data_IF_250276737795
#
_entry.id   IF_250276737795
#
_cell.length_a   1.000
_cell.length_b   1.000
_cell.length_c   1.000
_cell.angle_alpha   90.00
_cell.angle_beta   90.00
_cell.angle_gamma   90.00
#
_symmetry.space_group_name_H-M   'P 1'
#
loop_
_entity.id
_entity.type
_entity.pdbx_description
1 polymer ?
#
# COMPACT_ATOMS: atom_id res chain seq x y z
N UNK A 1 56.95 -47.64 -22.65
CA UNK A 1 57.71 -47.13 -24.20
C UNK A 1 55.85 -46.32 -24.71
N UNK A 2 56.30 -45.37 -24.94
CA UNK A 2 56.70 -44.83 -26.55
C UNK A 2 55.77 -43.64 -26.70
N UNK A 3 55.75 -42.45 -26.81
CA UNK A 3 56.38 -41.56 -27.96
C UNK A 3 55.54 -41.66 -28.69
N UNK A 4 54.75 -40.45 -29.45
CA UNK A 4 55.54 -39.33 -29.94
C UNK A 4 54.67 -38.39 -30.12
N UNK A 5 55.18 -36.96 -30.18
CA UNK A 5 54.40 -35.57 -31.27
C UNK A 5 53.29 -35.01 -31.71
N UNK A 6 53.23 -33.70 -31.36
CA UNK A 6 54.04 -32.75 -32.08
C UNK A 6 53.57 -31.38 -31.66
N UNK A 7 54.53 -30.57 -31.14
CA UNK A 7 54.67 -29.23 -31.14
C UNK A 7 54.01 -28.37 -31.86
N UNK A 8 53.12 -27.23 -31.87
CA UNK A 8 52.94 -25.99 -32.44
C UNK A 8 52.95 -24.67 -31.33
N UNK A 9 54.21 -24.07 -31.22
CA UNK A 9 54.22 -22.52 -30.76
C UNK A 9 53.47 -21.37 -31.14
N UNK A 10 52.47 -21.03 -30.56
CA UNK A 10 51.72 -19.85 -30.89
C UNK A 10 52.02 -18.92 -29.74
N UNK A 11 52.18 -17.97 -29.58
CA UNK A 11 52.61 -16.26 -29.10
C UNK A 11 51.66 -15.88 -28.42
N UNK A 12 51.82 -15.86 -27.43
CA UNK A 12 51.37 -15.02 -26.45
C UNK A 12 51.33 -13.24 -26.55
N UNK A 13 50.44 -13.01 -26.57
CA UNK A 13 49.63 -11.59 -26.37
C UNK A 13 49.86 -11.36 -24.81
N UNK A 14 50.46 -10.36 -24.28
CA UNK A 14 49.99 -9.91 -22.73
C UNK A 14 48.62 -9.07 -22.53
N UNK A 15 48.16 -9.63 -21.66
CA UNK A 15 46.34 -9.46 -21.41
C UNK A 15 47.26 -8.05 -20.28
N UNK A 16 46.75 -6.77 -20.81
CA UNK A 16 47.41 -5.34 -20.17
C UNK A 16 45.95 -5.35 -18.69
N UNK A 17 45.85 -5.31 -17.87
CA UNK A 17 45.51 -5.04 -16.29
C UNK A 17 44.71 -3.83 -16.77
N UNK A 18 43.54 -4.54 -16.44
CA UNK A 18 41.81 -3.35 -16.23
C UNK A 18 41.69 -4.07 -14.72
N UNK A 19 41.68 -2.66 -14.17
CA UNK A 19 41.39 -2.31 -13.11
C UNK A 19 40.17 -2.68 -12.83
N UNK A 20 39.34 -3.51 -11.70
CA UNK A 20 37.91 -3.96 -11.75
C UNK A 20 37.06 -3.03 -11.56
N UNK A 21 36.28 -2.82 -12.29
CA UNK A 21 34.99 -1.78 -12.36
C UNK A 21 33.89 -2.33 -11.12
N UNK A 22 34.07 -1.21 -10.01
CA UNK A 22 33.20 -1.29 -9.01
C UNK A 22 32.02 -0.59 -8.93
N UNK A 23 30.92 -1.87 -9.29
CA UNK A 23 29.61 -1.42 -9.51
C UNK A 23 28.86 -0.86 -8.10
N UNK A 24 28.99 -0.04 -8.23
CA UNK A 24 28.02 1.02 -7.04
C UNK A 24 26.84 0.44 -7.24
N UNK A 25 26.24 -0.50 -5.70
CA UNK A 25 25.09 -0.51 -5.35
C UNK A 25 24.08 0.86 -4.89
N UNK A 26 23.15 1.27 -5.36
CA UNK A 26 22.40 2.20 -4.83
C UNK A 26 23.04 2.66 -3.24
N UNK A 27 22.86 3.46 -2.84
CA UNK A 27 22.67 3.28 -1.38
C UNK A 27 21.41 3.96 -1.00
N UNK A 28 20.80 2.48 -0.15
CA UNK A 28 19.40 2.63 0.94
C UNK A 28 20.19 3.68 2.07
N UNK A 29 19.99 4.96 1.25
CA UNK A 29 20.19 6.14 2.21
C UNK A 29 18.89 6.52 2.44
N UNK A 30 17.80 6.40 3.55
CA UNK A 30 16.66 7.17 4.35
C UNK A 30 17.77 8.22 4.90
N UNK A 31 17.50 9.12 4.26
CA UNK A 31 18.23 10.51 4.80
C UNK A 31 16.98 10.58 6.11
N UNK A 32 17.54 10.51 7.35
CA UNK A 32 17.12 11.17 8.59
C UNK A 32 17.33 12.47 8.25
N UNK A 33 16.37 13.59 8.18
CA UNK A 33 16.42 14.66 8.57
C UNK A 33 15.83 14.97 9.70
N UNK A 34 16.32 16.02 10.78
CA UNK A 34 16.37 16.15 12.36
C UNK A 34 15.06 16.46 12.70
N UNK A 35 14.68 16.06 14.14
CA UNK A 35 13.75 16.46 14.43
C UNK A 35 13.47 18.08 14.72
N UNK A 36 13.10 18.55 13.64
CA UNK A 36 12.40 20.12 13.63
C UNK A 36 10.89 19.90 13.77
N UNK A 37 9.81 20.38 14.36
CA UNK A 37 8.55 20.49 15.04
C UNK A 37 7.63 19.68 13.64
N UNK A 38 7.55 18.27 13.92
CA UNK A 38 6.80 17.31 12.91
C UNK A 38 5.55 18.02 12.07
N UNK A 39 5.67 17.75 10.75
CA UNK A 39 4.63 17.94 10.51
C UNK A 39 3.15 17.17 11.08
N UNK A 40 2.02 17.68 10.91
CA UNK A 40 1.10 16.88 11.02
C UNK A 40 0.81 15.43 10.25
N UNK A 41 0.78 14.45 10.89
CA UNK A 41 0.73 13.49 9.75
C UNK A 41 -1.01 12.94 9.58
N UNK A 42 -1.50 12.87 8.02
CA UNK A 42 -2.47 12.59 8.05
C UNK A 42 -2.41 11.16 7.73
N UNK A 43 -3.18 9.80 8.03
CA UNK A 43 -3.18 8.89 8.19
C UNK A 43 -4.52 8.41 6.84
N UNK A 44 -4.21 8.57 6.32
CA UNK A 44 -5.10 7.33 4.48
C UNK A 44 -5.17 5.92 4.82
N UNK A 45 -6.22 5.17 5.19
CA UNK A 45 -6.56 4.14 4.69
C UNK A 45 -6.55 3.37 3.81
N UNK A 46 -6.18 2.94 3.16
CA UNK A 46 -6.69 2.15 1.87
C UNK A 46 -7.07 0.61 2.46
N UNK A 47 -8.38 0.41 2.58
CA UNK A 47 -8.16 -1.13 2.77
C UNK A 47 -9.28 -1.74 1.18
N UNK A 48 -9.71 -3.12 2.19
CA UNK A 48 -10.33 -3.88 0.72
C UNK A 48 -9.71 -5.25 0.38
N UNK A 49 -10.67 -6.18 -0.24
CA UNK A 49 -9.89 -7.57 -0.47
C UNK A 49 -8.65 -7.48 -1.05
N UNK A 50 -8.58 -8.89 -0.60
CA UNK A 50 -7.03 -9.24 -1.61
C UNK A 50 -7.33 -9.42 -2.83
N UNK A 51 -6.02 -9.13 -3.78
CA UNK A 51 -5.90 -8.56 -5.12
C UNK A 51 -7.53 -7.38 -5.79
N UNK A 52 -7.57 -6.33 -4.88
CA UNK A 52 -8.58 -5.70 -5.30
C UNK A 52 -8.11 -4.47 -5.80
N UNK A 53 -6.47 -4.25 -5.55
CA UNK A 53 -5.51 -3.27 -6.43
C UNK A 53 -5.22 -2.18 -5.75
N UNK A 54 -5.58 -2.47 -4.02
CA UNK A 54 -5.09 -1.42 -2.94
C UNK A 54 -4.09 -0.85 -3.36
N UNK A 55 -2.83 -1.53 -2.96
CA UNK A 55 -0.99 -1.47 -3.47
C UNK A 55 -0.95 -0.51 -4.59
N UNK A 56 -1.59 -0.56 -5.58
CA UNK A 56 -1.29 -0.05 -6.93
C UNK A 56 -1.80 1.34 -6.64
N UNK A 57 -3.02 1.48 -6.13
CA UNK A 57 -3.82 2.48 -5.77
C UNK A 57 -2.82 3.24 -5.06
N UNK A 58 -2.47 3.13 -3.71
CA UNK A 58 -1.41 3.32 -2.79
C UNK A 58 -0.11 4.19 -3.53
N UNK A 59 0.17 3.06 -4.51
CA UNK A 59 1.72 4.02 -5.28
C UNK A 59 1.74 4.95 -5.97
N UNK A 60 -0.19 4.87 -7.11
CA UNK A 60 -0.33 6.23 -7.87
C UNK A 60 -0.55 7.31 -6.85
N UNK A 61 -1.07 7.01 -5.73
CA UNK A 61 -1.25 8.14 -5.14
C UNK A 61 0.01 8.99 -4.28
N UNK A 62 1.38 8.02 -4.18
CA UNK A 62 1.98 8.52 -3.71
C UNK A 62 2.77 9.26 -5.14
N UNK A 63 2.83 9.15 -5.94
CA UNK A 63 3.87 9.10 -6.96
C UNK A 63 2.93 11.17 -7.40
N UNK A 64 1.31 10.95 -7.46
CA UNK A 64 0.54 12.26 -7.54
C UNK A 64 0.83 13.29 -5.74
N UNK A 65 0.84 12.69 -4.39
CA UNK A 65 1.03 14.13 -3.33
C UNK A 65 2.54 13.73 -3.37
N UNK A 66 3.59 13.06 -3.94
CA UNK A 66 5.09 13.51 -3.54
C UNK A 66 5.45 13.96 -5.54
N UNK A 67 5.22 15.15 -5.61
CA UNK A 67 5.45 16.07 -6.78
C UNK A 67 6.94 15.54 -7.12
N UNK A 68 7.50 15.12 -7.92
CA UNK A 68 9.10 14.95 -8.15
C UNK A 68 9.96 16.26 -8.23
N UNK A 69 11.20 15.82 -7.96
CA UNK A 69 12.58 16.92 -7.64
C UNK A 69 12.86 18.12 -8.95
N UNK A 70 11.80 17.65 -10.11
CA UNK A 70 12.57 18.52 -11.18
C UNK A 70 11.62 20.03 -11.44
N UNK A 71 11.40 20.31 -10.40
CA UNK A 71 10.75 22.01 -10.02
C UNK A 71 12.07 22.22 -9.77
N UNK A 72 12.66 23.22 -10.89
CA UNK A 72 14.48 23.86 -10.38
C UNK A 72 13.69 24.12 -9.23
N UNK A 73 15.30 23.78 -8.18
CA UNK A 73 16.77 24.78 -7.26
C UNK A 73 15.93 26.18 -7.54
N UNK A 74 15.41 27.42 -7.58
CA UNK A 74 15.51 28.36 -7.33
C UNK A 74 14.51 29.04 -6.54
N UNK A 75 14.93 28.79 -5.03
CA UNK A 75 13.81 29.10 -3.92
C UNK A 75 15.03 29.41 -2.67
N UNK A 76 15.67 30.61 -2.88
CA UNK A 76 16.52 31.18 -2.22
C UNK A 76 15.86 31.12 -0.75
N UNK A 77 16.90 30.84 0.60
CA UNK A 77 16.58 31.13 1.97
C UNK A 77 16.03 32.27 1.99
N UNK A 78 14.85 32.83 2.15
CA UNK A 78 14.30 34.04 2.98
C UNK A 78 13.85 33.51 4.17
N UNK A 79 14.92 33.93 5.34
CA UNK A 79 14.47 33.80 6.62
C UNK A 79 12.84 34.56 6.46
N UNK A 80 12.10 34.47 7.35
CA UNK A 80 11.42 35.58 8.26
C UNK A 80 9.85 35.34 7.19
N UNK A 81 8.84 35.26 7.61
CA UNK A 81 7.12 35.28 7.64
C UNK A 81 6.65 33.63 7.24
N UNK A 82 5.57 33.21 7.80
CA UNK A 82 4.98 32.32 7.85
C UNK A 82 4.88 31.51 6.56
N UNK A 83 5.59 30.69 5.80
CA UNK A 83 5.25 29.91 5.13
C UNK A 83 4.24 29.33 4.67
N UNK A 84 2.85 29.48 4.15
CA UNK A 84 1.99 28.39 4.20
C UNK A 84 2.78 27.08 3.74
N UNK A 85 2.49 26.18 4.03
CA UNK A 85 3.22 24.74 4.31
C UNK A 85 2.42 23.95 3.56
N UNK A 86 2.27 23.45 2.53
CA UNK A 86 1.14 22.07 1.89
C UNK A 86 1.81 20.99 2.24
N UNK A 87 1.67 19.62 1.16
CA UNK A 87 2.20 18.44 1.63
C UNK A 87 3.24 18.62 1.59
N UNK A 88 4.06 18.26 2.67
CA UNK A 88 5.55 17.42 2.57
C UNK A 88 6.18 16.63 2.00
N UNK A 89 5.80 15.62 2.00
CA UNK A 89 5.55 14.35 1.56
C UNK A 89 4.57 13.19 1.98
N UNK A 90 4.68 12.47 1.20
CA UNK A 90 3.85 10.58 1.17
C UNK A 90 4.71 9.79 1.79
N UNK A 91 3.95 8.62 2.10
CA UNK A 91 4.46 7.74 2.16
C UNK A 91 3.64 6.19 2.22
N UNK A 92 4.21 4.69 1.95
CA UNK A 92 3.27 4.15 2.05
C UNK A 92 3.17 2.88 3.68
N UNK A 93 2.78 2.26 4.03
CA UNK A 93 2.79 1.99 5.60
C UNK A 93 1.44 0.19 4.88
N UNK A 94 3.23 -0.46 4.73
CA UNK A 94 1.85 -1.99 4.50
C UNK A 94 1.23 -2.63 5.80
N UNK A 95 0.23 -3.10 5.70
CA UNK A 95 -0.22 -4.35 6.59
C UNK A 95 0.86 -5.62 6.23
N UNK A 96 1.19 -6.23 5.76
CA UNK A 96 1.76 -7.08 5.63
C UNK A 96 2.72 -7.52 6.22
N UNK A 97 3.75 -5.92 6.23
CA UNK A 97 4.88 -5.72 6.84
C UNK A 97 4.30 -6.00 8.76
N UNK A 98 3.26 -6.83 9.15
CA UNK A 98 2.71 -6.36 10.31
C UNK A 98 2.08 -8.35 9.95
N UNK A 99 2.31 -8.84 9.02
CA UNK A 99 1.98 -10.64 9.27
C UNK A 99 3.02 -11.31 10.45
N UNK A 100 2.31 -12.02 11.34
CA UNK A 100 3.17 -12.58 12.07
C UNK A 100 4.10 -13.77 11.45
N UNK A 101 4.87 -14.75 11.82
CA UNK A 101 5.48 -15.79 11.40
C UNK A 101 4.72 -16.87 11.42
N UNK A 102 5.25 -17.25 9.47
CA UNK A 102 4.25 -18.91 9.45
C UNK A 102 3.84 -19.50 10.87
N UNK A 103 5.10 -19.98 11.38
CA UNK A 103 4.93 -21.28 12.44
C UNK A 103 3.93 -20.93 13.07
N UNK A 104 3.22 -19.09 13.54
CA UNK A 104 2.67 -19.26 14.51
C UNK A 104 1.27 -18.88 14.18
N UNK A 105 1.16 -18.98 12.92
CA UNK A 105 -0.23 -19.17 12.24
C UNK A 105 -1.28 -20.07 12.33
N UNK A 106 -2.60 -20.07 12.80
CA UNK A 106 -3.11 -21.26 12.68
C UNK A 106 -3.49 -22.39 11.82
N UNK A 107 -3.11 -23.43 11.60
CA UNK A 107 -4.05 -24.37 10.81
C UNK A 107 -5.45 -24.23 10.43
N UNK A 108 -5.93 -24.42 9.45
CA UNK A 108 -7.49 -24.33 9.29
C UNK A 108 -7.62 -26.02 9.82
N UNK A 109 -8.76 -26.28 10.69
CA UNK A 109 -8.73 -27.99 10.66
C UNK A 109 -9.16 -28.47 9.91
N UNK A 110 -10.17 -27.74 8.94
CA UNK A 110 -10.76 -28.80 7.66
C UNK A 110 -10.65 -29.04 6.96
N UNK A 111 -9.52 -28.33 6.44
CA UNK A 111 -8.27 -28.03 5.07
C UNK A 111 -7.17 -28.40 5.26
N UNK A 112 -6.83 -28.14 6.32
CA UNK A 112 -5.05 -28.67 6.87
C UNK A 112 -4.47 -27.87 5.98
N UNK A 113 -4.62 -26.51 5.44
CA UNK A 113 -3.81 -25.43 5.14
C UNK A 113 -3.53 -24.30 6.59
N UNK A 114 -2.22 -23.44 6.68
CA UNK A 114 -1.96 -22.55 6.91
C UNK A 114 -3.22 -21.21 6.87
N UNK A 115 -3.73 -20.91 7.78
CA UNK A 115 -4.64 -19.70 7.50
C UNK A 115 -3.67 -18.30 7.28
N UNK A 116 -3.41 -17.51 6.87
CA UNK A 116 -3.25 -16.62 6.10
C UNK A 116 -3.89 -15.20 5.98
N UNK A 117 -5.42 -15.65 5.94
CA UNK A 117 -6.34 -14.79 6.14
C UNK A 117 -7.10 -14.27 7.46
N UNK A 118 -7.08 -15.62 8.34
CA UNK A 118 -7.90 -15.31 9.16
C UNK A 118 -7.65 -14.17 10.17
N UNK A 119 -8.90 -13.53 10.20
CA UNK A 119 -9.01 -12.03 10.65
C UNK A 119 -8.65 -12.04 12.28
N UNK A 120 -8.33 -12.68 12.77
CA UNK A 120 -8.12 -12.37 14.47
C UNK A 120 -6.59 -12.88 14.47
N UNK A 121 -5.72 -13.44 13.98
CA UNK A 121 -4.29 -13.71 14.12
C UNK A 121 -3.27 -13.30 12.88
N UNK A 122 -4.19 -13.10 11.49
CA UNK A 122 -3.13 -12.83 9.94
C UNK A 122 -2.42 -11.92 10.30
N UNK A 123 -2.89 -10.62 11.24
CA UNK A 123 -1.98 -9.53 11.31
C UNK A 123 -1.85 -9.23 13.08
N UNK A 124 -0.69 -8.60 13.02
CA UNK A 124 -0.10 -8.37 14.63
C UNK A 124 -0.39 -6.72 14.37
N UNK A 125 -1.87 -6.57 14.96
CA UNK A 125 -2.64 -5.22 15.51
C UNK A 125 -2.04 -4.11 15.66
N UNK A 126 -1.43 -5.19 17.22
CA UNK A 126 -0.93 -3.88 18.23
C UNK A 126 0.26 -3.53 17.61
N UNK A 127 1.09 -4.37 17.28
CA UNK A 127 2.56 -3.98 16.45
C UNK A 127 2.09 -2.72 15.74
N UNK A 128 1.10 -3.28 14.90
CA UNK A 128 0.84 -2.27 13.45
C UNK A 128 0.20 -0.73 14.21
N UNK A 129 -0.78 -0.98 15.24
CA UNK A 129 -0.97 0.03 16.35
C UNK A 129 -0.21 1.11 16.70
N UNK A 130 0.70 0.39 17.65
CA UNK A 130 1.93 1.27 17.90
C UNK A 130 3.30 1.92 17.01
N UNK A 131 3.33 1.17 15.51
CA UNK A 131 4.26 1.80 14.28
C UNK A 131 3.40 2.58 14.34
N UNK A 132 1.94 2.87 14.10
CA UNK A 132 1.34 4.16 13.60
C UNK A 132 1.22 5.15 14.35
N UNK A 133 0.83 5.17 15.82
CA UNK A 133 1.14 5.85 16.83
C UNK A 133 2.55 6.55 16.84
N UNK A 134 3.87 5.73 16.93
CA UNK A 134 4.71 6.60 17.05
C UNK A 134 5.18 7.10 15.83
N UNK A 135 4.82 6.77 14.62
CA UNK A 135 5.29 7.80 13.14
C UNK A 135 4.48 9.10 13.37
N UNK A 136 2.76 9.12 14.32
CA UNK A 136 2.15 10.43 14.37
C UNK A 136 3.07 11.11 15.78
N UNK A 137 3.47 10.70 16.43
CA UNK A 137 4.23 11.46 17.52
C UNK A 137 5.76 12.08 16.89
N UNK A 138 6.55 10.94 16.32
CA UNK A 138 8.02 11.42 16.14
C UNK A 138 7.90 11.60 14.43
N UNK A 139 7.55 11.41 14.06
CA UNK A 139 7.05 11.81 12.15
C UNK A 139 8.22 10.73 11.97
N UNK A 140 8.88 9.80 12.32
CA UNK A 140 9.66 8.69 11.97
C UNK A 140 8.89 7.42 12.60
N UNK A 141 9.74 6.14 11.14
CA UNK A 141 9.45 4.91 11.05
C UNK A 141 10.27 4.30 12.81
N UNK A 142 9.83 3.71 13.91
CA UNK A 142 10.04 3.20 14.59
C UNK A 142 11.11 2.48 14.14
N UNK A 143 12.72 2.30 15.34
CA UNK A 143 13.95 1.48 15.12
C UNK A 143 13.84 0.60 14.52
N UNK A 144 14.20 -0.49 13.75
CA UNK A 144 14.41 -1.64 13.74
C UNK A 144 13.05 -1.79 12.55
N UNK A 145 12.45 -1.25 12.45
CA UNK A 145 11.00 -1.22 11.39
C UNK A 145 11.93 -1.48 9.91
N UNK A 146 11.09 -2.64 9.42
CA UNK A 146 11.66 -3.05 7.96
C UNK A 146 10.75 -3.13 7.15
N UNK A 147 10.30 -2.60 5.57
CA UNK A 147 9.58 -2.68 4.91
C UNK A 147 9.60 -3.63 3.68
N UNK A 148 8.39 -4.78 3.57
CA UNK A 148 8.44 -5.80 2.66
C UNK A 148 8.29 -4.97 1.02
N UNK A 149 7.98 -3.94 0.83
CA UNK A 149 7.32 -3.64 -0.27
C UNK A 149 7.80 -3.52 -1.68
N UNK A 150 9.58 -4.35 -1.54
CA UNK A 150 9.93 -4.57 -2.64
C UNK A 150 9.69 -5.88 -2.98
N UNK A 151 9.00 -6.79 -2.17
CA UNK A 151 8.25 -7.96 -2.50
C UNK A 151 6.94 -7.82 -3.64
N UNK A 152 6.34 -6.74 -3.43
CA UNK A 152 5.07 -6.19 -4.22
C UNK A 152 5.21 -5.72 -5.52
N UNK A 153 5.15 -6.98 -6.31
CA UNK A 153 5.20 -6.78 -7.67
C UNK A 153 4.01 -6.11 -7.68
N UNK A 154 4.04 -5.15 -9.26
CA UNK A 154 3.67 -3.99 -9.85
C UNK A 154 3.36 -4.19 -10.95
N UNK A 155 1.81 -4.67 -11.45
CA UNK A 155 1.43 -4.59 -12.81
C UNK A 155 1.36 -3.52 -13.79
N UNK A 156 1.91 -3.60 -14.40
CA UNK A 156 1.46 -1.92 -15.95
C UNK A 156 0.23 -2.05 -15.59
N UNK A 157 -0.46 -0.76 -14.77
CA UNK A 157 -1.51 -0.19 -14.79
C UNK A 157 -1.33 1.35 -15.05
N UNK A 158 -1.35 2.01 -16.12
CA UNK A 158 -1.15 3.48 -16.15
C UNK A 158 -2.54 3.80 -16.02
N UNK A 159 -2.10 5.26 -15.18
CA UNK A 159 -3.77 6.25 -14.93
C UNK A 159 -4.10 7.28 -15.86
N UNK A 160 -4.86 7.69 -16.28
CA UNK A 160 -5.06 9.06 -16.83
C UNK A 160 -4.18 10.04 -16.54
N UNK A 161 -3.56 10.46 -17.64
CA UNK A 161 -2.56 11.57 -17.36
C UNK A 161 -3.27 13.27 -16.88
N UNK A 162 -4.33 13.39 -17.25
CA UNK A 162 -5.09 14.39 -16.87
C UNK A 162 -5.75 14.47 -15.30
N UNK A 163 -5.65 13.06 -15.06
CA UNK A 163 -6.73 12.78 -13.62
C UNK A 163 -5.58 13.12 -12.80
N UNK A 164 -4.14 12.84 -13.01
CA UNK A 164 -3.23 12.54 -12.78
C UNK A 164 -2.60 14.42 -12.37
N UNK A 165 -2.24 15.04 -13.66
CA UNK A 165 -1.82 16.24 -13.60
C UNK A 165 -3.15 16.89 -12.61
N UNK A 166 -4.23 16.89 -12.80
CA UNK A 166 -5.20 18.12 -11.92
C UNK A 166 -4.93 17.70 -10.25
N UNK A 167 -4.91 16.28 -10.07
CA UNK A 167 -4.59 16.35 -8.55
C UNK A 167 -3.57 16.46 -8.31
N UNK A 168 -2.18 16.51 -8.90
CA UNK A 168 -0.84 17.37 -8.79
C UNK A 168 -1.01 18.91 -8.38
N UNK A 169 -1.55 19.17 -9.51
CA UNK A 169 -2.06 20.94 -9.45
C UNK A 169 -2.59 21.08 -8.56
N UNK A 170 -3.98 20.54 -7.91
CA UNK A 170 -4.66 20.48 -6.81
C UNK A 170 -3.96 20.24 -5.28
N UNK A 171 -2.91 19.57 -5.21
CA UNK A 171 -2.27 19.37 -4.23
C UNK A 171 -1.26 20.33 -3.95
N UNK A 172 -0.58 20.44 -5.05
CA UNK A 172 0.14 21.60 -5.17
C UNK A 172 -0.02 22.99 -4.99
N UNK A 173 -1.47 23.32 -5.22
CA UNK A 173 -1.75 24.39 -4.60
C UNK A 173 -2.23 24.47 -3.16
N UNK A 174 -1.99 23.82 -2.61
CA UNK A 174 -2.74 23.34 -1.23
C UNK A 174 -1.55 23.91 -0.40
N UNK A 175 -2.53 24.54 0.64
CA UNK A 175 -1.45 25.89 1.64
C UNK A 175 -1.76 25.46 2.88
N UNK A 176 -1.37 25.53 4.07
CA UNK A 176 -2.10 24.70 5.09
C UNK A 176 -1.28 25.22 6.35
N UNK A 177 -1.96 25.53 7.59
CA UNK A 177 -0.75 26.07 8.55
C UNK A 177 0.61 25.87 9.10
N UNK A 178 -0.08 24.31 9.20
CA UNK A 178 1.58 23.21 9.48
C UNK A 178 1.72 22.38 8.01
N UNK A 179 2.85 22.11 7.87
CA UNK A 179 3.18 21.48 6.95
C UNK A 179 2.51 19.72 7.02
N UNK A 180 1.94 19.09 5.96
CA UNK A 180 1.19 17.86 6.17
C UNK A 180 2.05 17.00 5.56
N UNK A 181 1.77 16.35 6.47
CA UNK A 181 2.98 14.04 5.95
C UNK A 181 1.54 13.69 5.65
N UNK A 182 1.69 13.02 4.41
CA UNK A 182 0.40 11.85 3.97
C UNK A 182 0.78 10.52 4.27
N UNK A 183 0.16 9.45 5.53
CA UNK A 183 0.62 7.96 5.72
C UNK A 183 -0.53 7.32 5.05
N UNK A 184 -0.22 6.80 3.81
CA UNK A 184 -0.92 5.91 3.24
C UNK A 184 -0.66 4.40 3.53
N UNK A 185 -1.97 3.86 4.35
CA UNK A 185 -1.82 2.48 4.85
C UNK A 185 -2.57 1.36 3.85
N UNK A 186 -1.97 0.38 3.37
CA UNK A 186 -2.74 -0.30 2.53
C UNK A 186 -2.48 -1.65 3.38
N UNK A 187 -4.26 -2.39 2.97
CA UNK A 187 -4.01 -3.62 4.31
C UNK A 187 -5.56 -4.05 3.73
N UNK A 188 -5.36 -5.30 3.73
CA UNK A 188 -6.76 -6.44 3.19
C UNK A 188 -7.34 -6.76 4.88
N UNK A 189 -7.24 -6.38 5.68
CA UNK A 189 -7.68 -6.51 7.21
C UNK A 189 -7.65 -5.16 7.77
N UNK A 190 -7.30 -3.85 7.00
CA UNK A 190 -7.30 -2.73 7.81
C UNK A 190 -8.28 -2.62 8.72
N UNK A 191 -9.57 -2.28 8.47
CA UNK A 191 -10.57 -2.02 9.67
C UNK A 191 -11.29 -3.17 9.88
N UNK A 192 -10.41 -4.42 10.00
CA UNK A 192 -11.33 -5.09 11.24
C UNK A 192 -11.06 -4.99 12.90
N UNK A 193 -9.20 -4.64 12.83
CA UNK A 193 -9.08 -4.20 14.56
C UNK A 193 -9.98 -3.00 14.44
N UNK A 194 -10.49 -2.95 15.85
CA UNK A 194 -10.98 -1.06 16.20
C UNK A 194 -10.26 -0.39 16.60
N UNK A 195 -9.11 -0.82 16.89
CA UNK A 195 -8.11 0.64 17.93
C UNK A 195 -7.29 0.36 16.32
N UNK A 196 -6.80 -0.04 15.50
CA UNK A 196 -5.97 0.42 14.33
C UNK A 196 -7.10 1.08 13.60
N UNK A 197 -8.27 0.73 13.37
CA UNK A 197 -9.27 1.26 12.32
C UNK A 197 -8.98 2.83 12.99
N UNK A 198 -9.13 3.43 13.97
CA UNK A 198 -9.38 4.72 14.83
C UNK A 198 -8.27 5.49 14.21
N UNK A 199 -7.09 5.05 13.80
CA UNK A 199 -5.72 6.04 13.91
C UNK A 199 -6.01 6.85 12.52
N UNK A 200 -7.16 6.19 11.61
CA UNK A 200 -7.31 6.71 10.35
C UNK A 200 -8.03 7.75 10.16
N UNK A 201 -7.81 8.69 9.42
CA UNK A 201 -8.13 10.09 9.61
C UNK A 201 -9.44 9.99 8.00
N UNK A 202 -8.58 9.38 6.85
CA UNK A 202 -9.90 9.17 5.38
C UNK A 202 -9.54 7.48 5.57
N UNK A 203 -10.93 6.97 5.42
CA UNK A 203 -11.08 5.51 4.86
C UNK A 203 -11.32 5.43 3.89
N UNK A 204 -10.64 4.57 2.84
CA UNK A 204 -10.90 3.92 1.53
C UNK A 204 -11.06 2.73 1.58
N UNK A 205 -12.29 1.97 0.90
CA UNK A 205 -12.61 0.89 1.04
C UNK A 205 -13.03 0.29 -0.55
N UNK A 206 -12.06 -0.22 -0.82
CA UNK A 206 -12.20 -1.06 -2.62
C UNK A 206 -12.98 -2.15 -2.23
N UNK A 207 -14.38 -2.03 -2.67
CA UNK A 207 -15.23 -3.42 -2.91
C UNK A 207 -15.36 -3.99 -4.23
N UNK A 208 -14.96 -5.09 -4.77
CA UNK A 208 -14.66 -5.77 -6.08
C UNK A 208 -15.25 -7.30 -5.93
N UNK A 209 -15.98 -7.31 -6.74
CA UNK A 209 -17.05 -8.39 -7.25
C UNK A 209 -16.14 -10.09 -6.68
N UNK A 210 -16.78 -10.96 -6.03
CA UNK A 210 -15.45 -12.16 -5.67
C UNK A 210 -15.51 -12.80 -6.50
N UNK A 211 -15.73 -12.94 -7.85
CA UNK A 211 -15.25 -13.57 -9.35
C UNK A 211 -13.86 -12.76 -9.26
N UNK A 212 -14.13 -12.00 -9.40
CA UNK A 212 -12.87 -10.89 -10.12
C UNK A 212 -11.80 -10.97 -8.99
N UNK A 213 -11.89 -11.10 -7.66
CA UNK A 213 -10.95 -11.13 -6.87
C UNK A 213 -10.30 -12.34 -6.96
N UNK A 214 -11.56 -13.66 -6.90
CA UNK A 214 -11.03 -14.64 -7.36
C UNK A 214 -10.34 -15.41 -8.54
N UNK A 215 -10.31 -14.63 -9.84
CA UNK A 215 -9.23 -14.82 -11.05
C UNK A 215 -8.34 -14.15 -10.68
N UNK A 216 -8.12 -13.07 -10.16
CA UNK A 216 -7.03 -12.12 -9.68
C UNK A 216 -6.06 -12.89 -8.70
N UNK A 217 -6.47 -13.66 -8.03
CA UNK A 217 -5.87 -14.40 -6.93
C UNK A 217 -5.34 -15.68 -7.44
N UNK A 218 -6.20 -16.38 -8.29
CA UNK A 218 -5.70 -17.65 -8.99
C UNK A 218 -4.13 -17.07 -10.04
N UNK A 219 -4.73 -16.14 -10.42
CA UNK A 219 -3.49 -15.78 -11.63
C UNK A 219 -2.15 -15.00 -10.97
N UNK A 220 -2.11 -14.90 -9.87
CA UNK A 220 -1.34 -14.19 -8.82
C UNK A 220 0.02 -15.26 -8.89
N UNK A 221 1.20 -14.85 -8.92
CA UNK A 221 2.15 -16.08 -8.81
C UNK A 221 2.67 -16.58 -7.42
N UNK A 222 2.51 -15.72 -6.60
CA UNK A 222 2.71 -16.22 -5.19
C UNK A 222 2.87 -14.82 -3.83
N UNK A 223 3.15 -15.18 -2.86
CA UNK A 223 3.05 -14.07 -1.71
C UNK A 223 4.02 -14.42 -1.30
N UNK A 224 4.69 -12.75 -0.84
CA UNK A 224 5.96 -13.23 0.33
C UNK A 224 5.36 -13.36 1.41
N UNK A 225 6.76 -14.36 2.50
CA UNK A 225 6.13 -14.15 4.17
C UNK A 225 7.32 -13.11 4.49
N UNK A 226 6.74 -13.50 5.97
CA UNK A 226 8.15 -12.44 7.22
C UNK A 226 9.20 -12.95 6.90
N UNK A 227 9.49 -14.17 6.48
CA UNK A 227 10.85 -15.08 6.13
C UNK A 227 11.49 -14.94 5.05
N UNK A 228 10.68 -13.85 4.08
CA UNK A 228 11.35 -13.66 2.70
C UNK A 228 11.37 -15.17 1.75
N UNK A 229 10.25 -15.66 2.08
CA UNK A 229 10.08 -17.31 1.18
C UNK A 229 8.66 -16.46 0.87
N UNK A 230 8.35 -17.49 -0.73
CA UNK A 230 6.79 -17.48 -1.26
C UNK A 230 5.76 -18.56 -1.10
N UNK A 231 4.79 -17.80 0.05
CA UNK A 231 3.63 -18.41 -0.47
C UNK A 231 3.11 -18.84 -1.40
N UNK A 232 2.45 -20.23 -1.59
CA UNK A 232 1.72 -20.60 -3.19
C UNK A 232 -0.02 -20.84 -2.40
N UNK A 233 -0.56 -20.23 -2.84
CA UNK A 233 -2.05 -20.78 -2.38
C UNK A 233 -2.38 -22.05 -3.16
N UNK A 234 -2.53 -23.31 -1.90
CA UNK A 234 -3.36 -24.25 -2.32
C UNK A 234 -4.32 -24.55 -3.40
N UNK A 235 -4.96 -25.44 -3.98
CA UNK A 235 -6.04 -25.62 -4.45
C UNK A 235 -6.80 -25.64 -4.25
N UNK A 236 -8.25 -24.69 -4.33
CA UNK A 236 -9.17 -24.76 -3.55
C UNK A 236 -9.27 -22.97 -2.21
N UNK A 237 -8.09 -22.98 -2.11
CA UNK A 237 -7.51 -21.77 -0.92
C UNK A 237 -8.83 -20.51 -0.80
N UNK A 238 -8.91 -20.11 -2.30
CA UNK A 238 -9.47 -19.03 -2.22
C UNK A 238 -11.24 -19.40 -1.76
N UNK A 239 -11.60 -20.36 -2.42
CA UNK A 239 -12.86 -20.68 -1.91
C UNK A 239 -12.94 -21.18 -0.29
N UNK A 240 -11.93 -21.80 0.28
CA UNK A 240 -12.24 -22.36 1.37
C UNK A 240 -11.91 -21.20 2.64
N UNK A 241 -10.82 -20.83 2.15
CA UNK A 241 -9.58 -20.09 3.56
C UNK A 241 -10.18 -18.34 2.93
N UNK A 242 -10.12 -17.80 2.05
CA UNK A 242 -9.48 -16.32 1.96
C UNK A 242 -11.23 -15.55 1.44
N UNK A 243 -12.11 -16.15 1.13
CA UNK A 243 -13.57 -15.80 0.60
C UNK A 243 -14.03 -15.96 2.10
N UNK A 244 -13.84 -16.80 3.15
CA UNK A 244 -14.98 -16.91 4.27
C UNK A 244 -14.17 -16.43 5.49
N UNK A 245 -12.60 -15.51 4.98
CA UNK A 245 -12.22 -14.71 6.15
C UNK A 245 -12.32 -13.41 5.74
N UNK A 246 -12.59 -13.01 4.07
CA UNK A 246 -12.78 -11.73 3.83
C UNK A 246 -15.15 -11.44 4.38
N UNK A 247 -15.25 -12.25 4.27
CA UNK A 247 -16.80 -11.93 4.47
C UNK A 247 -16.56 -11.97 6.44
N UNK A 248 -15.50 -12.70 7.02
CA UNK A 248 -15.63 -12.90 8.51
C UNK A 248 -15.28 -11.30 8.95
N UNK A 249 -14.37 -10.73 8.54
CA UNK A 249 -13.87 -9.24 8.43
C UNK A 249 -15.32 -8.39 8.09
N UNK A 250 -15.29 -8.73 7.30
CA UNK A 250 -16.85 -7.16 6.90
C UNK A 250 -17.93 -7.38 7.07
N UNK A 251 -18.50 -8.80 7.31
CA UNK A 251 -20.29 -8.98 7.30
C UNK A 251 -20.50 -7.54 8.13
N UNK A 252 -19.75 -7.48 8.95
CA UNK A 252 -20.51 -6.26 10.42
C UNK A 252 -20.39 -4.95 9.68
N UNK A 253 -19.11 -4.63 8.52
CA UNK A 253 -19.14 -3.65 7.90
C UNK A 253 -20.19 -2.92 6.91
N UNK A 254 -21.04 -3.63 6.23
CA UNK A 254 -21.99 -3.63 5.37
C UNK A 254 -23.48 -4.06 5.78
N UNK A 255 -24.56 -3.52 5.52
CA UNK A 255 -25.55 -4.02 5.45
C UNK A 255 -26.48 -4.59 5.11
N UNK A 256 -27.30 -5.95 5.77
CA UNK A 256 -27.59 -7.29 5.53
C UNK A 256 -26.42 -7.93 5.74
N UNK A 257 -25.39 -7.85 6.30
CA UNK A 257 -24.15 -8.71 6.10
C UNK A 257 -23.80 -8.86 4.48
N UNK A 258 -24.12 -7.92 3.49
CA UNK A 258 -23.59 -8.18 2.25
C UNK A 258 -22.46 -7.37 1.78
N UNK A 259 -21.43 -8.61 2.01
CA UNK A 259 -19.97 -8.08 1.26
C UNK A 259 -19.76 -7.36 -0.01
N UNK A 260 -20.78 -7.64 -1.04
CA UNK A 260 -20.66 -7.30 -2.34
C UNK A 260 -21.52 -6.22 -2.89
N UNK A 261 -22.30 -6.14 -2.12
CA UNK A 261 -23.20 -4.71 -2.00
C UNK A 261 -24.00 -4.22 -1.22
N UNK A 262 -24.10 -4.31 -0.14
CA UNK A 262 -24.54 -3.89 1.11
C UNK A 262 -24.21 -2.32 1.23
N UNK A 263 -24.71 -1.48 1.70
CA UNK A 263 -24.14 -0.08 2.03
C UNK A 263 -23.15 0.18 3.27
N UNK A 264 -22.04 0.97 3.38
CA UNK A 264 -21.70 0.98 5.14
C UNK A 264 -22.35 1.00 6.06
N UNK A 265 -22.68 0.24 6.84
CA UNK A 265 -23.40 0.16 8.11
C UNK A 265 -23.00 1.79 8.96
N UNK A 266 -23.55 2.80 9.61
CA UNK A 266 -23.21 3.70 10.03
C UNK A 266 -22.94 3.26 11.37
N UNK A 267 -22.05 3.30 11.99
CA UNK A 267 -21.80 3.23 13.72
C UNK A 267 -23.00 3.87 14.61
N UNK A 268 -23.37 2.54 15.21
CA UNK A 268 -24.42 3.45 16.65
C UNK A 268 -23.43 4.10 17.63
N UNK A 269 -23.51 5.73 17.83
CA UNK A 269 -22.43 6.94 18.76
C UNK A 269 -22.22 5.90 19.98
N UNK A 270 -23.22 5.28 20.56
CA UNK A 270 -23.69 5.02 21.80
C UNK A 270 -23.01 3.44 21.85
N UNK A 271 -22.72 2.61 21.05
CA UNK A 271 -22.01 1.32 20.89
C UNK A 271 -20.31 1.30 21.26
N UNK A 272 -20.60 0.54 21.47
CA UNK A 272 -18.55 0.38 21.75
C UNK A 272 -17.87 -0.46 20.69
N UNK A 273 -16.76 0.01 19.74
CA UNK A 273 -16.18 -0.56 18.57
C UNK A 273 -15.83 -1.80 18.62
N UNK A 274 -16.13 -2.69 18.26
CA UNK A 274 -16.01 -4.07 18.17
C UNK A 274 -15.46 -4.64 16.70
N UNK A 275 -14.44 -5.57 16.42
CA UNK A 275 -13.55 -6.03 15.59
C UNK A 275 -14.90 -6.62 14.45
N UNK A 276 -14.16 -5.94 13.17
CA UNK A 276 -15.25 -6.43 11.95
C UNK A 276 -16.54 -5.49 12.35
N UNK A 277 -16.64 -4.61 13.10
CA UNK A 277 -17.71 -3.83 12.87
C UNK A 277 -18.10 -2.73 12.33
N UNK A 278 -19.27 -1.85 11.98
CA UNK A 278 -18.94 -0.67 10.92
C UNK A 278 -18.12 -0.18 11.39
N UNK A 279 -17.74 1.36 10.72
CA UNK A 279 -16.52 1.77 10.26
C UNK A 279 -17.33 2.97 10.00
N UNK A 280 -17.01 4.35 11.03
CA UNK A 280 -17.09 5.87 10.52
C UNK A 280 -16.33 6.08 9.76
N UNK A 281 -17.29 6.56 8.67
CA UNK A 281 -16.80 8.01 7.47
C UNK A 281 -16.05 6.57 5.98
N UNK A 282 -16.41 5.65 6.21
CA UNK A 282 -15.93 4.58 5.58
C UNK A 282 -16.61 5.14 4.09
N UNK A 283 -15.62 5.58 3.40
CA UNK A 283 -15.73 6.04 1.62
C UNK A 283 -15.54 4.46 0.60
N UNK A 284 -16.49 3.65 0.53
CA UNK A 284 -16.25 2.65 -0.16
C UNK A 284 -16.83 2.68 -1.68
N UNK A 285 -15.45 2.38 -2.45
CA UNK A 285 -15.36 2.76 -3.90
C UNK A 285 -15.40 1.18 -4.79
N UNK A 286 -16.86 1.50 -5.34
CA UNK A 286 -17.14 0.22 -6.18
C UNK A 286 -16.44 0.24 -7.27
N UNK A 287 -15.52 -1.23 -7.41
CA UNK A 287 -15.18 -1.62 -8.41
C UNK A 287 -16.15 -2.08 -9.65
N UNK A 288 -16.45 -1.42 -10.33
CA UNK A 288 -17.43 -1.90 -11.92
C UNK A 288 -16.63 -2.90 -12.69
N UNK A 289 -17.11 -3.69 -13.07
CA UNK A 289 -17.02 -4.60 -14.36
C UNK A 289 -17.01 -3.53 -15.78
N UNK A 290 -16.88 -2.96 -16.52
CA UNK A 290 -16.60 -2.23 -17.37
C UNK A 290 -17.82 -2.51 -18.54
N UNK A 291 -18.59 -1.92 -18.27
CA UNK A 291 -20.06 -1.91 -19.59
C UNK A 291 -19.15 -0.77 -20.83
N UNK A 292 -18.57 -1.85 -21.95
CA UNK A 292 -18.32 -1.28 -22.74
C UNK A 292 -16.91 -0.14 -23.55
N UNK A 293 -16.46 -0.49 -24.19
CA UNK A 293 -14.64 -0.07 -24.76
C UNK A 293 -15.19 1.05 -25.86
N UNK A 294 -14.64 1.98 -25.88
CA UNK A 294 -14.12 3.03 -26.66
C UNK A 294 -12.74 3.80 -26.03
N UNK A 295 -11.51 3.47 -25.64
CA UNK A 295 -10.31 3.79 -25.48
C UNK A 295 -9.53 2.34 -25.50
N UNK A 296 -7.90 2.89 -25.94
CA UNK A 296 -7.23 2.28 -26.22
C UNK A 296 -6.64 1.66 -24.24
N UNK A 297 -6.97 1.97 -23.38
CA UNK A 297 -6.73 1.66 -21.95
C UNK A 297 -7.05 0.34 -21.51
N UNK A 298 -6.60 -0.35 -20.77
CA UNK A 298 -7.20 -1.81 -20.17
C UNK A 298 -8.23 -1.61 -19.13
N UNK A 299 -9.33 -2.17 -18.86
CA UNK A 299 -10.30 -2.18 -17.84
C UNK A 299 -9.96 -1.69 -16.72
N UNK A 300 -8.60 -2.54 -16.45
CA UNK A 300 -8.16 -2.08 -15.70
C UNK A 300 -7.05 -0.85 -14.92
N UNK A 301 -6.87 -0.11 -15.74
CA UNK A 301 -6.23 1.31 -15.81
C UNK A 301 -7.40 1.95 -16.27
N UNK A 302 -9.01 1.71 -16.67
CA UNK A 302 -9.75 2.48 -16.06
C UNK A 302 -10.75 2.76 -15.12
N UNK A 303 -10.38 1.21 -14.14
CA UNK A 303 -10.82 1.18 -12.50
C UNK A 303 -10.22 1.96 -12.07
N UNK A 304 -8.62 1.79 -11.99
CA UNK A 304 -7.55 2.24 -11.45
C UNK A 304 -7.37 4.37 -11.18
N UNK A 305 -7.90 4.78 -12.81
CA UNK A 305 -8.67 5.98 -12.77
C UNK A 305 -8.95 6.56 -11.94
N UNK A 306 -10.19 5.90 -12.30
CA UNK A 306 -11.57 6.06 -11.18
C UNK A 306 -10.91 5.78 -9.89
N UNK A 307 -10.76 5.11 -8.98
CA UNK A 307 -10.17 4.37 -7.70
C UNK A 307 -9.46 5.98 -6.93
N UNK A 308 -8.53 6.35 -8.16
CA UNK A 308 -7.13 7.51 -8.02
C UNK A 308 -8.60 8.49 -7.84
N UNK A 309 -9.24 8.83 -8.47
CA UNK A 309 -10.00 10.13 -8.38
C UNK A 309 -10.39 10.28 -7.27
N UNK A 310 -11.32 9.60 -6.88
CA UNK A 310 -12.47 9.33 -6.08
C UNK A 310 -11.40 9.52 -4.61
N UNK A 311 -10.58 8.56 -4.87
CA UNK A 311 -9.67 8.64 -3.53
C UNK A 311 -8.75 10.05 -2.71
N UNK A 312 -8.54 10.26 -4.12
CA UNK A 312 -7.81 11.79 -4.00
C UNK A 312 -8.77 13.12 -3.85
N UNK A 313 -9.99 13.33 -4.29
CA UNK A 313 -11.21 13.61 -3.75
C UNK A 313 -11.32 13.93 -2.31
N UNK A 314 -11.37 12.25 -1.59
CA UNK A 314 -11.55 12.03 -0.36
C UNK A 314 -10.10 12.90 0.57
N UNK A 315 -9.36 12.56 0.43
CA UNK A 315 -8.50 13.09 0.57
C UNK A 315 -8.12 14.88 0.93
N UNK A 316 -8.29 15.36 -0.27
CA UNK A 316 -8.89 16.78 -0.43
C UNK A 316 -10.12 17.31 0.43
N UNK A 317 -10.79 16.98 0.20
CA UNK A 317 -12.08 17.03 1.04
C UNK A 317 -11.76 17.03 2.65
N UNK A 318 -10.75 15.88 3.25
CA UNK A 318 -11.04 16.40 4.64
C UNK A 318 -9.60 17.12 4.95
N UNK A 319 -8.43 17.77 3.85
CA UNK A 319 -7.21 18.49 4.04
C UNK A 319 -7.82 20.01 4.07
N UNK A 320 -8.94 20.26 2.96
CA UNK A 320 -9.62 21.25 3.12
C UNK A 320 -11.11 21.21 4.29
N UNK A 321 -11.52 20.89 4.36
CA UNK A 321 -12.56 20.80 5.68
C UNK A 321 -11.57 20.61 7.00
N UNK A 322 -10.56 20.75 7.57
CA UNK A 322 -9.59 21.14 8.40
C UNK A 322 -9.11 22.80 8.74
N UNK A 323 -9.24 23.50 7.58
CA UNK A 323 -8.86 24.87 7.60
C UNK A 323 -9.93 25.61 8.26
N UNK A 324 -9.59 26.30 9.58
CA UNK A 324 -10.49 27.36 10.13
C UNK A 324 -11.32 27.91 9.20
#
# INVERSE_FOLDING_TARGET
>A
MAEQLLSMRCRHPSHDHLPPITLRRPSDDMVVSGAGAAGRIVVVGVGGATCSGKTTLAKHLLHILNPSSDSGSDGAASSGSNRAHGILDAFILHQDDFAPPEATLPVNEQFGVTDWDHPPTAIDYERMRSTIEHIKTTGSFPPGFSSHDHLNAQPDCPISEQVSTTWRDKFGSLSTNHGVRIMLVDGFLLYYDAAVRSTMDVKIFLRTPRAVLKQRRDERFGYATAEGTVWKDPEGYFDNIVWPAYELAHRGVFGRHDVENGKAVKPDPDAKPVAGGPVEGLCVLDVAPAQQADSAASTFSREMTQLVDETCAAIWTFLTASQP
#
